data_IF_499681735100
#
_entry.id   IF_499681735100
#
_cell.length_a   1.000
_cell.length_b   1.000
_cell.length_c   1.000
_cell.angle_alpha   90.00
_cell.angle_beta   90.00
_cell.angle_gamma   90.00
#
_symmetry.space_group_name_H-M   'P 1'
#
loop_
_entity.id
_entity.type
_entity.pdbx_description
1 polymer ?
#
# COMPACT_ATOMS: atom_id res chain seq x y z
N UNK A 1 60.41 -19.62 -31.81
CA UNK A 1 60.67 -21.14 -31.03
C UNK A 1 59.43 -20.77 -29.63
N UNK A 2 58.42 -21.72 -30.57
CA UNK A 2 58.11 -23.11 -29.84
C UNK A 2 58.02 -23.13 -28.36
N UNK A 3 56.55 -23.26 -27.60
CA UNK A 3 55.10 -23.68 -28.65
C UNK A 3 53.68 -23.90 -27.60
N UNK A 4 52.90 -23.64 -28.49
CA UNK A 4 51.38 -24.30 -27.30
C UNK A 4 51.15 -25.82 -26.73
N UNK A 5 50.35 -25.53 -25.73
CA UNK A 5 49.57 -26.88 -25.80
C UNK A 5 48.20 -26.14 -25.23
N UNK A 6 46.75 -25.81 -25.84
CA UNK A 6 45.81 -26.25 -25.64
C UNK A 6 45.98 -28.14 -25.74
N UNK A 7 45.97 -28.88 -24.73
CA UNK A 7 44.83 -30.30 -24.83
C UNK A 7 45.12 -30.78 -23.53
N UNK A 8 44.76 -31.14 -22.26
CA UNK A 8 44.33 -31.54 -21.39
C UNK A 8 43.15 -31.36 -20.38
N UNK A 9 42.17 -31.56 -21.03
CA UNK A 9 40.72 -31.45 -20.51
C UNK A 9 39.96 -32.37 -21.07
N UNK A 10 39.71 -33.40 -20.23
CA UNK A 10 38.81 -34.24 -20.01
C UNK A 10 39.28 -35.94 -18.58
N UNK A 11 38.58 -35.97 -17.96
CA UNK A 11 38.04 -37.07 -17.09
C UNK A 11 39.58 -37.00 -15.63
N UNK A 12 38.97 -36.62 -14.45
CA UNK A 12 38.38 -37.59 -13.79
C UNK A 12 38.44 -37.04 -12.27
N UNK A 13 37.22 -37.34 -11.24
CA UNK A 13 36.69 -37.01 -9.86
C UNK A 13 36.34 -35.72 -9.41
N UNK A 14 35.21 -34.81 -9.05
CA UNK A 14 34.29 -36.55 -7.77
C UNK A 14 32.40 -36.00 -7.99
N UNK A 15 31.98 -36.88 -7.67
CA UNK A 15 30.68 -36.43 -6.64
C UNK A 15 30.63 -35.63 -6.21
N UNK A 16 29.86 -34.16 -6.18
CA UNK A 16 29.28 -33.82 -5.24
C UNK A 16 27.75 -34.25 -5.20
N UNK A 17 27.09 -35.19 -4.62
CA UNK A 17 25.63 -35.30 -4.41
C UNK A 17 25.14 -34.18 -3.70
N UNK A 18 24.83 -33.33 -4.20
CA UNK A 18 24.07 -32.32 -3.47
C UNK A 18 22.75 -32.89 -2.93
N UNK A 19 23.00 -33.73 -1.46
CA UNK A 19 21.87 -33.66 -0.92
C UNK A 19 21.20 -32.43 -0.89
N UNK A 20 20.32 -32.49 -1.58
CA UNK A 20 19.26 -31.55 -1.53
C UNK A 20 18.66 -31.86 -0.40
N UNK A 21 18.73 -31.29 1.03
CA UNK A 21 17.58 -30.98 1.40
C UNK A 21 16.62 -30.42 0.94
N UNK A 22 15.39 -31.22 0.86
CA UNK A 22 13.93 -30.91 0.73
C UNK A 22 12.95 -29.55 1.99
N UNK A 23 13.79 -28.50 1.57
CA UNK A 23 13.25 -27.30 2.24
C UNK A 23 11.77 -27.49 1.79
N UNK A 24 11.16 -27.83 2.93
CA UNK A 24 9.74 -27.49 2.75
C UNK A 24 9.32 -26.66 2.61
N UNK A 25 9.17 -26.31 1.57
CA UNK A 25 8.57 -24.85 0.87
C UNK A 25 7.18 -24.41 1.32
N UNK A 26 7.04 -24.27 2.41
CA UNK A 26 5.55 -23.68 3.22
C UNK A 26 5.58 -22.14 2.98
N UNK A 27 5.29 -21.86 1.76
CA UNK A 27 4.45 -20.49 1.58
C UNK A 27 2.67 -20.16 2.28
N UNK A 28 2.58 -18.94 2.44
CA UNK A 28 0.85 -18.52 2.39
C UNK A 28 0.57 -18.56 1.30
N UNK A 29 -0.50 -19.01 0.94
CA UNK A 29 -1.47 -19.47 0.17
C UNK A 29 -2.38 -18.72 0.39
N UNK A 30 -3.49 -17.97 -0.55
CA UNK A 30 -5.10 -17.57 -0.53
C UNK A 30 -5.98 -19.02 -0.95
N UNK A 31 -6.85 -19.17 -0.30
CA UNK A 31 -8.03 -19.89 -0.96
C UNK A 31 -9.58 -19.36 -1.21
N UNK A 32 -9.76 -19.18 -2.31
CA UNK A 32 -10.66 -18.51 -2.74
C UNK A 32 -11.79 -19.48 -2.94
N UNK A 33 -13.34 -19.14 -2.21
CA UNK A 33 -14.33 -19.91 -2.30
C UNK A 33 -15.58 -18.88 -3.42
N UNK A 34 -15.43 -17.97 -3.34
CA UNK A 34 -16.39 -17.14 -3.76
C UNK A 34 -16.85 -16.80 -2.83
N UNK A 35 -18.19 -15.79 -3.37
CA UNK A 35 -19.41 -15.12 -2.74
C UNK A 35 -19.57 -15.94 -1.00
N UNK A 36 -19.72 -15.18 -0.19
CA UNK A 36 -20.55 -15.68 1.48
C UNK A 36 -21.65 -15.90 1.43
N UNK A 37 -22.11 -16.46 2.21
CA UNK A 37 -23.34 -16.66 2.04
C UNK A 37 -23.81 -16.07 2.79
N UNK A 38 -24.91 -15.02 2.06
CA UNK A 38 -26.38 -14.16 2.48
C UNK A 38 -26.61 -13.82 3.79
N UNK A 39 -26.64 -14.92 4.84
CA UNK A 39 -27.31 -14.96 5.81
C UNK A 39 -25.85 -15.12 7.01
N UNK A 40 -25.91 -13.79 7.69
CA UNK A 40 -25.91 -13.08 8.76
C UNK A 40 -24.30 -13.61 9.21
N UNK A 41 -23.23 -14.03 8.34
CA UNK A 41 -21.46 -14.27 8.80
C UNK A 41 -21.43 -15.67 8.97
N UNK A 42 -22.14 -16.63 8.87
CA UNK A 42 -22.33 -18.00 9.01
C UNK A 42 -21.61 -18.40 8.06
N UNK A 43 -20.36 -19.41 8.56
CA UNK A 43 -19.43 -20.12 7.44
C UNK A 43 -20.02 -21.09 6.42
N UNK A 44 -19.74 -20.83 5.15
CA UNK A 44 -20.38 -21.51 4.21
C UNK A 44 -20.30 -23.09 4.54
N UNK A 45 -20.82 -24.10 4.56
CA UNK A 45 -20.34 -25.32 4.64
C UNK A 45 -19.16 -26.41 4.08
N UNK A 46 -19.42 -26.31 2.83
CA UNK A 46 -18.28 -26.08 1.94
C UNK A 46 -16.60 -25.60 2.52
N UNK A 47 -16.85 -24.33 2.72
CA UNK A 47 -15.84 -23.51 3.41
C UNK A 47 -15.19 -24.48 4.89
N UNK A 48 -16.38 -24.32 5.36
CA UNK A 48 -15.91 -25.31 6.88
C UNK A 48 -15.19 -26.68 6.41
N UNK A 49 -15.63 -27.28 5.49
CA UNK A 49 -15.23 -28.48 5.03
C UNK A 49 -13.57 -28.31 4.98
N UNK A 50 -13.45 -27.23 4.09
CA UNK A 50 -11.99 -27.02 2.93
C UNK A 50 -11.45 -26.75 4.10
N UNK A 51 -11.62 -25.85 5.35
CA UNK A 51 -10.77 -24.97 6.28
C UNK A 51 -10.39 -26.46 6.99
N UNK A 52 -11.47 -27.43 7.65
CA UNK A 52 -11.34 -28.46 8.60
C UNK A 52 -10.20 -29.59 8.08
N UNK A 53 -9.81 -29.47 6.66
CA UNK A 53 -8.46 -30.03 6.12
C UNK A 53 -7.05 -30.25 6.63
N UNK A 54 -6.96 -28.27 6.29
CA UNK A 54 -6.08 -27.88 6.93
C UNK A 54 -5.96 -27.49 8.75
N UNK A 55 -7.24 -27.50 9.08
CA UNK A 55 -6.95 -27.70 10.54
C UNK A 55 -6.17 -29.54 11.32
N UNK A 56 -7.01 -30.33 10.69
CA UNK A 56 -6.27 -31.71 10.78
C UNK A 56 -4.81 -31.89 10.82
N UNK A 57 -4.55 -30.99 9.80
CA UNK A 57 -3.24 -31.16 9.92
C UNK A 57 -2.58 -30.49 10.33
N UNK A 58 -2.12 -29.40 10.46
CA UNK A 58 -1.52 -28.03 11.71
C UNK A 58 -3.03 -27.38 12.16
N UNK A 59 -3.21 -27.32 13.05
CA UNK A 59 -4.33 -26.02 13.85
C UNK A 59 -2.93 -24.47 13.28
N UNK A 60 -1.98 -24.31 13.38
CA UNK A 60 -1.39 -22.98 13.34
C UNK A 60 -1.09 -22.71 11.88
N UNK A 61 -1.49 -23.29 11.09
CA UNK A 61 -1.04 -23.19 9.26
C UNK A 61 -2.92 -22.14 9.03
N UNK A 62 -3.58 -21.68 9.38
CA UNK A 62 -4.38 -21.09 9.38
C UNK A 62 -4.00 -19.27 9.51
N UNK A 63 -3.65 -18.49 8.87
CA UNK A 63 -3.62 -17.09 9.12
C UNK A 63 -4.93 -16.17 9.12
N UNK A 64 -5.67 -16.12 7.87
CA UNK A 64 -6.50 -15.51 7.86
C UNK A 64 -8.07 -15.66 7.69
N UNK A 65 -9.13 -16.20 8.03
CA UNK A 65 -10.45 -16.27 7.65
C UNK A 65 -11.53 -15.53 6.98
N UNK A 66 -11.91 -15.69 5.88
CA UNK A 66 -12.50 -14.43 5.25
C UNK A 66 -14.04 -15.20 4.95
N UNK A 67 -14.87 -14.26 5.51
CA UNK A 67 -16.32 -14.83 5.95
C UNK A 67 -17.27 -14.25 5.38
N UNK A 68 -17.16 -12.74 5.86
CA UNK A 68 -18.00 -11.67 5.72
C UNK A 68 -18.75 -11.23 3.85
N UNK A 69 -17.59 -10.56 3.88
CA UNK A 69 -17.88 -10.17 1.98
C UNK A 69 -18.21 -11.30 1.22
N UNK A 70 -17.01 -12.56 1.53
CA UNK A 70 -16.78 -13.75 0.54
C UNK A 70 -16.06 -14.58 1.27
N UNK A 71 -16.22 -15.63 0.54
CA UNK A 71 -15.39 -16.96 1.66
C UNK A 71 -14.42 -17.06 1.19
N UNK A 72 -13.22 -17.63 2.26
CA UNK A 72 -12.13 -18.08 1.36
C UNK A 72 -11.04 -18.16 2.64
N UNK A 73 -9.80 -18.29 2.49
CA UNK A 73 -8.97 -18.33 3.84
C UNK A 73 -7.60 -18.23 3.41
N UNK A 74 -6.43 -17.59 4.08
CA UNK A 74 -4.99 -17.83 3.85
C UNK A 74 -4.51 -18.70 4.99
N UNK A 75 -3.64 -19.63 4.23
CA UNK A 75 -2.52 -20.34 5.31
C UNK A 75 -1.29 -20.80 4.42
N UNK A 76 -0.95 -21.40 5.62
CA UNK A 76 0.92 -21.70 5.13
C UNK A 76 0.58 -23.23 4.57
N UNK A 77 0.37 -23.70 3.66
CA UNK A 77 0.72 -24.81 2.77
C UNK A 77 2.07 -25.10 2.26
N UNK A 78 2.02 -25.95 1.86
CA UNK A 78 3.09 -26.68 0.68
C UNK A 78 2.63 -26.42 -0.64
N UNK A 79 3.25 -26.10 -1.84
CA UNK A 79 2.42 -26.19 -3.09
C UNK A 79 1.86 -27.31 -3.61
N UNK A 80 1.98 -28.57 -3.11
CA UNK A 80 1.47 -29.98 -3.42
C UNK A 80 -0.08 -29.69 -2.74
N UNK A 81 -0.20 -29.31 -1.69
CA UNK A 81 -1.30 -29.17 -0.62
C UNK A 81 -2.33 -28.06 -1.01
N UNK A 82 -1.59 -26.76 -1.53
CA UNK A 82 -2.25 -25.67 -2.50
C UNK A 82 -2.99 -25.99 -3.50
N UNK A 83 -2.17 -26.81 -4.37
CA UNK A 83 -2.67 -27.90 -5.52
C UNK A 83 -4.10 -29.16 -5.06
N UNK A 84 -3.61 -29.48 -3.96
CA UNK A 84 -4.82 -30.98 -3.67
C UNK A 84 -6.30 -30.01 -3.52
N UNK A 85 -5.83 -28.43 -2.62
CA UNK A 85 -6.84 -27.70 -2.02
C UNK A 85 -7.65 -27.12 -3.40
N UNK A 86 -6.90 -26.29 -4.39
CA UNK A 86 -7.63 -26.10 -5.42
C UNK A 86 -8.57 -26.71 -6.34
N UNK A 87 -8.18 -28.38 -6.29
CA UNK A 87 -9.17 -29.31 -6.67
C UNK A 87 -10.39 -29.50 -6.01
N UNK A 88 -10.73 -28.99 -4.75
CA UNK A 88 -11.71 -29.42 -3.68
C UNK A 88 -13.29 -28.22 -4.00
N UNK A 89 -14.07 -29.17 -4.42
CA UNK A 89 -15.38 -28.66 -4.33
C UNK A 89 -15.70 -27.37 -3.68
N UNK A 90 -16.19 -26.25 -4.17
CA UNK A 90 -16.53 -24.89 -3.57
C UNK A 90 -15.16 -24.31 -3.71
N UNK A 91 -14.20 -24.10 -4.09
CA UNK A 91 -12.78 -23.86 -4.02
C UNK A 91 -12.58 -23.05 -5.54
N UNK A 92 -12.31 -21.76 -5.73
CA UNK A 92 -12.64 -20.94 -6.82
C UNK A 92 -11.24 -21.04 -7.37
N UNK A 93 -10.00 -20.44 -6.17
CA UNK A 93 -8.49 -20.17 -6.65
C UNK A 93 -7.83 -20.08 -5.60
N UNK A 94 -6.53 -20.88 -6.26
CA UNK A 94 -5.97 -21.02 -4.77
C UNK A 94 -4.26 -20.28 -5.18
N UNK A 95 -3.84 -19.58 -4.43
CA UNK A 95 -2.92 -18.66 -5.21
C UNK A 95 -1.81 -18.20 -3.90
N UNK A 96 -0.25 -18.30 -4.31
CA UNK A 96 0.54 -17.67 -3.12
C UNK A 96 -0.03 -16.16 -3.01
N UNK A 97 0.19 -15.81 -1.40
CA UNK A 97 -0.02 -14.30 -0.93
C UNK A 97 1.31 -13.48 -1.93
N UNK A 98 0.65 -12.77 -2.99
CA UNK A 98 1.49 -11.29 -3.11
C UNK A 98 1.83 -10.15 -2.53
N UNK A 99 2.91 -9.39 -2.54
CA UNK A 99 3.22 -7.93 -1.75
C UNK A 99 3.07 -6.52 -2.60
N UNK A 100 2.69 -5.60 -2.36
CA UNK A 100 2.58 -4.60 -3.16
C UNK A 100 3.06 -2.91 -2.58
N UNK A 101 2.91 -1.88 -3.44
CA UNK A 101 3.97 -0.87 -3.04
C UNK A 101 2.68 0.09 -2.91
N UNK A 102 3.33 1.47 -2.47
CA UNK A 102 2.82 2.74 -1.97
C UNK A 102 2.95 4.02 -2.76
N UNK A 103 1.76 4.88 -2.74
CA UNK A 103 2.03 6.45 -3.56
C UNK A 103 0.90 7.42 -2.94
N UNK A 104 2.08 8.59 -3.02
CA UNK A 104 1.67 10.15 -3.25
C UNK A 104 1.13 11.17 -2.58
N UNK A 105 1.15 12.70 -2.70
CA UNK A 105 1.53 14.12 -1.81
C UNK A 105 0.42 15.36 -2.12
N UNK A 106 -0.20 15.66 -3.27
CA UNK A 106 -0.72 16.96 -3.35
C UNK A 106 -1.72 17.36 -4.55
N UNK A 107 -3.24 17.57 -4.01
CA UNK A 107 -3.63 18.10 -5.54
C UNK A 107 -4.69 19.18 -5.23
N UNK A 108 -5.60 19.64 -4.25
CA UNK A 108 -6.74 20.06 -4.25
C UNK A 108 -7.77 21.57 -4.85
N UNK A 109 -6.47 22.29 -4.74
CA UNK A 109 -6.74 24.25 -5.31
C UNK A 109 -7.04 23.79 -6.83
N UNK A 110 -5.53 23.18 -7.10
CA UNK A 110 -5.35 23.12 -8.49
C UNK A 110 -6.57 22.87 -9.10
N UNK A 111 -7.13 21.62 -8.76
CA UNK A 111 -8.36 21.02 -9.50
C UNK A 111 -9.42 21.59 -9.20
N UNK A 112 -9.76 22.16 -7.97
CA UNK A 112 -10.86 23.64 -8.76
C UNK A 112 -10.56 24.55 -9.67
N UNK A 113 -9.51 25.33 -9.56
CA UNK A 113 -9.15 25.98 -10.82
C UNK A 113 -9.10 25.46 -12.42
N UNK A 114 -8.74 24.15 -12.22
CA UNK A 114 -9.02 23.21 -13.78
C UNK A 114 -9.65 23.06 -14.13
N UNK A 115 -11.30 22.49 -13.54
CA UNK A 115 -11.93 21.85 -13.58
C UNK A 115 -13.33 22.57 -13.99
N UNK A 116 -13.47 23.68 -13.12
CA UNK A 116 -14.80 24.51 -13.25
C UNK A 116 -15.62 23.67 -12.29
N UNK A 117 -15.39 22.68 -11.73
CA UNK A 117 -16.25 22.08 -11.15
C UNK A 117 -16.51 22.75 -9.58
N UNK A 118 -17.78 23.49 -9.85
CA UNK A 118 -18.33 24.29 -8.25
C UNK A 118 -18.16 23.20 -8.02
N UNK A 119 -17.35 22.06 -6.92
CA UNK A 119 -17.78 21.26 -5.91
C UNK A 119 -18.27 22.61 -4.83
N UNK A 120 -19.63 22.85 -4.66
CA UNK A 120 -20.79 23.34 -4.00
C UNK A 120 -20.19 23.65 -2.80
N UNK A 121 -19.48 24.30 -2.10
CA UNK A 121 -19.02 24.91 -1.26
C UNK A 121 -19.79 24.78 -0.02
N UNK A 122 -21.32 24.19 -0.32
CA UNK A 122 -22.43 24.04 0.63
C UNK A 122 -23.24 23.42 -0.21
N UNK A 123 -23.03 22.27 0.34
CA UNK A 123 -24.65 21.21 0.19
C UNK A 123 -25.17 21.85 1.04
N UNK A 124 -26.24 22.39 0.89
CA UNK A 124 -27.59 23.20 1.65
C UNK A 124 -27.70 22.60 2.57
N UNK A 125 -27.65 23.49 4.09
CA UNK A 125 -27.74 23.27 5.04
C UNK A 125 -29.31 22.38 5.28
N UNK A 126 -30.10 21.78 3.82
CA UNK A 126 -31.17 21.05 3.84
C UNK A 126 -31.27 19.93 3.33
N UNK A 127 -30.44 19.24 2.64
CA UNK A 127 -29.77 17.75 2.07
C UNK A 127 -29.80 17.04 2.97
N UNK A 128 -30.27 15.86 3.62
CA UNK A 128 -30.55 15.07 4.32
C UNK A 128 -29.07 14.00 4.29
N UNK A 129 -28.38 14.32 4.87
CA UNK A 129 -26.80 13.69 5.24
C UNK A 129 -25.91 14.95 5.09
N UNK A 130 -25.54 15.21 6.13
CA UNK A 130 -23.91 15.78 6.32
C UNK A 130 -23.58 14.69 5.72
N UNK A 131 -21.79 15.60 5.12
CA UNK A 131 -20.98 14.97 4.46
C UNK A 131 -20.24 14.57 5.66
N UNK A 132 -20.77 14.54 7.17
CA UNK A 132 -19.73 14.12 7.88
C UNK A 132 -20.06 12.53 8.12
N UNK A 133 -21.56 11.92 7.75
CA UNK A 133 -22.04 10.67 7.58
C UNK A 133 -21.50 10.23 6.58
N UNK A 134 -20.02 10.47 5.77
CA UNK A 134 -19.92 9.40 4.78
C UNK A 134 -18.10 8.72 5.63
N UNK A 135 -18.28 7.70 5.40
CA UNK A 135 -16.44 6.62 6.08
C UNK A 135 -16.03 6.68 4.60
N UNK A 136 -14.61 6.87 4.84
CA UNK A 136 -13.92 6.41 3.85
C UNK A 136 -12.64 5.41 4.37
N UNK A 137 -13.05 4.59 3.81
CA UNK A 137 -11.50 3.29 4.43
C UNK A 137 -10.70 3.35 3.86
N UNK A 138 -9.53 3.58 4.83
CA UNK A 138 -7.76 3.61 3.95
C UNK A 138 -7.25 2.09 4.35
N UNK A 139 -6.95 1.28 3.29
CA UNK A 139 -6.22 -0.24 3.00
C UNK A 139 -4.95 0.65 2.61
N UNK A 140 -4.16 0.83 3.87
CA UNK A 140 -2.53 1.02 3.24
C UNK A 140 -1.74 0.74 4.93
N UNK A 141 -0.71 1.87 4.97
CA UNK A 141 0.28 1.65 6.10
C UNK A 141 0.07 2.08 7.47
N UNK A 142 -1.52 2.24 7.35
CA UNK A 142 -2.06 2.63 9.17
C UNK A 142 -2.07 4.41 8.87
N UNK A 143 -2.22 4.89 10.31
CA UNK A 143 -2.48 6.23 10.18
C UNK A 143 -1.49 6.65 11.73
N UNK A 144 -1.35 8.05 11.60
CA UNK A 144 -0.50 8.71 12.60
C UNK A 144 -1.57 9.58 13.43
N UNK A 145 -2.19 9.44 14.58
CA UNK A 145 -3.44 9.98 14.82
C UNK A 145 -3.45 10.96 15.47
N UNK A 146 -2.96 11.58 16.18
CA UNK A 146 -1.75 12.73 16.11
C UNK A 146 -1.49 13.89 15.57
N UNK A 147 -1.61 13.44 14.36
CA UNK A 147 -1.37 14.59 13.48
C UNK A 147 -2.76 15.84 13.27
N UNK A 148 -2.38 17.02 13.34
CA UNK A 148 -3.47 18.26 13.49
C UNK A 148 -4.72 17.68 12.12
N UNK A 149 -4.45 16.96 11.14
CA UNK A 149 -5.36 16.53 10.02
C UNK A 149 -6.27 15.40 10.37
N UNK A 150 -6.31 15.05 11.73
CA UNK A 150 -7.01 13.95 12.46
C UNK A 150 -7.86 14.47 13.54
N UNK A 151 -7.87 16.12 13.97
CA UNK A 151 -8.57 16.60 15.00
C UNK A 151 -10.23 16.27 14.67
N UNK A 152 -10.81 16.31 15.17
CA UNK A 152 -12.40 15.56 14.94
C UNK A 152 -13.22 17.01 16.20
N UNK A 153 -12.42 18.17 16.25
CA UNK A 153 -12.97 19.40 16.66
C UNK A 153 -14.00 19.72 15.69
N UNK A 154 -15.03 19.86 16.30
CA UNK A 154 -16.52 20.53 15.47
C UNK A 154 -16.90 19.36 14.38
N UNK A 155 -16.77 17.96 14.77
CA UNK A 155 -17.39 17.03 14.03
C UNK A 155 -18.53 16.34 15.03
N UNK A 156 -19.84 16.33 14.40
CA UNK A 156 -20.97 15.68 15.20
C UNK A 156 -20.65 14.08 15.88
N UNK A 157 -21.08 13.25 16.29
CA UNK A 157 -21.27 11.99 16.31
C UNK A 157 -21.17 11.06 15.68
N UNK A 158 -20.48 10.12 15.74
CA UNK A 158 -19.89 8.65 14.96
C UNK A 158 -21.47 8.16 14.34
N UNK A 159 -21.79 8.02 13.05
CA UNK A 159 -23.20 7.75 12.34
C UNK A 159 -23.11 5.89 13.43
N UNK A 160 -24.55 6.35 13.37
CA UNK A 160 -25.14 5.08 14.44
C UNK A 160 -24.75 3.79 13.34
N UNK A 161 -24.96 3.80 11.88
CA UNK A 161 -24.42 2.29 11.15
C UNK A 161 -23.30 2.32 11.00
N UNK A 162 -22.34 2.97 11.64
CA UNK A 162 -20.52 2.36 11.95
C UNK A 162 -20.45 0.93 12.90
N UNK A 163 -20.20 -0.22 12.18
CA UNK A 163 -19.85 -1.26 13.14
C UNK A 163 -18.45 -1.28 13.36
N UNK A 164 -17.67 -0.73 12.57
CA UNK A 164 -16.36 -0.95 12.97
C UNK A 164 -15.40 -1.06 14.07
N UNK A 165 -14.34 -1.17 14.40
CA UNK A 165 -13.47 -1.00 15.87
C UNK A 165 -12.39 -0.12 15.82
N UNK A 166 -11.61 -0.17 17.57
CA UNK A 166 -10.58 0.62 17.18
C UNK A 166 -9.80 -0.68 17.94
N UNK A 167 -8.78 -1.33 17.09
CA UNK A 167 -7.68 -2.05 17.78
C UNK A 167 -6.86 -1.92 18.64
N UNK A 168 -6.57 -2.30 20.13
CA UNK A 168 -5.68 -1.94 21.26
C UNK A 168 -4.25 -2.21 20.74
N UNK A 169 -3.09 -1.99 20.73
CA UNK A 169 -2.32 -2.56 20.89
C UNK A 169 -1.44 -1.74 21.80
N UNK A 170 0.44 -2.11 21.07
CA UNK A 170 1.39 -1.58 22.52
C UNK A 170 1.22 -0.11 22.71
N UNK A 171 1.27 0.48 21.41
CA UNK A 171 1.08 2.23 21.51
C UNK A 171 0.44 2.45 20.54
N UNK A 172 -1.22 2.45 20.67
CA UNK A 172 -2.12 2.51 20.06
C UNK A 172 -3.78 1.90 21.30
N UNK A 173 -4.37 2.81 21.36
CA UNK A 173 -4.80 2.67 22.47
C UNK A 173 -6.54 3.20 22.02
N UNK A 174 -7.44 3.05 22.47
CA UNK A 174 -9.35 3.36 22.50
C UNK A 174 -9.66 4.77 22.51
N UNK A 175 -8.72 5.89 22.71
CA UNK A 175 -7.72 7.26 22.77
C UNK A 175 -7.93 7.66 21.51
N UNK A 176 -6.93 6.73 20.54
CA UNK A 176 -6.33 7.18 19.47
C UNK A 176 -7.41 7.34 17.89
N UNK A 177 -8.83 6.39 18.70
CA UNK A 177 -9.67 7.17 17.69
C UNK A 177 -11.01 7.95 18.29
N UNK A 178 -11.20 8.74 17.57
CA UNK A 178 -12.05 9.52 17.72
C UNK A 178 -13.29 10.07 17.09
N UNK A 179 -13.75 11.32 16.55
CA UNK A 179 -14.82 11.76 15.77
C UNK A 179 -14.35 11.55 14.62
N UNK A 180 -13.41 11.63 14.13
CA UNK A 180 -12.93 11.64 13.07
C UNK A 180 -12.12 10.46 12.64
N UNK A 181 -11.07 10.00 12.86
CA UNK A 181 -10.56 8.41 12.81
C UNK A 181 -11.93 7.66 13.95
N UNK A 182 -12.49 7.04 13.09
CA UNK A 182 -13.68 5.99 14.01
C UNK A 182 -13.38 5.01 13.97
N UNK A 183 -12.71 4.30 13.51
CA UNK A 183 -12.18 2.70 13.46
C UNK A 183 -10.84 2.91 13.40
N UNK A 184 -9.45 1.86 13.63
CA UNK A 184 -8.25 1.58 13.02
C UNK A 184 -8.18 -0.12 13.44
N UNK A 185 -8.14 -0.71 12.32
CA UNK A 185 -7.48 -1.89 12.26
C UNK A 185 -6.38 -2.79 12.01
N UNK A 186 -5.66 -3.67 12.36
CA UNK A 186 -4.02 -4.03 11.78
C UNK A 186 -4.36 -5.59 11.51
N UNK A 187 -3.81 -5.68 10.38
CA UNK A 187 -3.47 -7.55 10.20
C UNK A 187 -1.92 -7.62 10.50
N UNK A 188 -2.00 -8.54 10.83
CA UNK A 188 -0.28 -8.96 11.06
C UNK A 188 0.30 -9.77 9.75
N UNK A 189 1.32 -9.40 9.43
CA UNK A 189 1.54 -10.19 8.29
C UNK A 189 2.34 -11.50 8.57
N UNK A 190 1.46 -12.40 8.17
CA UNK A 190 2.10 -13.98 8.65
C UNK A 190 4.05 -14.12 8.67
N UNK A 191 4.14 -13.73 7.25
CA UNK A 191 5.63 -13.85 6.81
C UNK A 191 6.75 -12.05 7.36
N UNK A 192 5.83 -11.49 8.27
CA UNK A 192 6.55 -10.37 8.75
C UNK A 192 7.14 -10.75 10.20
N UNK A 193 8.59 -10.40 10.65
CA UNK A 193 8.71 -10.39 11.94
C UNK A 193 8.05 -9.59 13.12
N UNK A 194 8.16 -9.87 14.29
CA UNK A 194 7.30 -9.04 15.15
C UNK A 194 7.15 -7.56 15.41
N UNK A 195 8.90 -7.52 15.72
CA UNK A 195 9.28 -5.89 15.83
C UNK A 195 9.48 -5.39 14.41
N UNK A 196 8.54 -5.28 13.14
CA UNK A 196 8.66 -4.57 12.46
C UNK A 196 7.50 -3.64 12.18
N UNK A 197 6.60 -3.31 13.51
CA UNK A 197 5.88 -2.29 13.76
C UNK A 197 4.93 -3.24 12.98
N UNK A 198 4.51 -4.32 12.77
CA UNK A 198 3.15 -4.75 11.66
C UNK A 198 2.30 -5.03 13.01
N UNK A 199 2.42 -4.87 14.31
CA UNK A 199 0.97 -5.46 15.66
C UNK A 199 0.62 -3.98 15.84
N UNK A 200 0.00 -3.28 15.16
CA UNK A 200 -0.41 -1.87 15.68
C UNK A 200 -0.79 -0.99 14.57
N UNK A 201 -2.35 -0.68 14.54
CA UNK A 201 -3.03 0.50 13.37
C UNK A 201 -1.93 1.40 13.44
N UNK A 202 -0.86 2.21 13.84
CA UNK A 202 0.18 3.36 13.91
C UNK A 202 0.36 2.89 12.57
N UNK A 203 0.54 4.21 12.34
CA UNK A 203 1.81 4.08 10.74
C UNK A 203 3.09 4.76 11.35
N UNK A 204 4.06 3.87 10.70
CA UNK A 204 5.29 4.22 11.05
C UNK A 204 6.20 4.29 9.48
N UNK A 205 5.68 4.31 8.47
CA UNK A 205 6.20 4.72 6.99
C UNK A 205 5.69 5.63 6.71
N UNK A 206 4.91 6.78 7.07
CA UNK A 206 3.90 7.81 7.06
C UNK A 206 2.93 7.55 5.38
N UNK A 207 3.18 7.01 4.91
CA UNK A 207 1.92 6.69 3.92
C UNK A 207 0.80 6.80 3.68
N UNK A 208 0.28 6.02 4.72
CA UNK A 208 -0.89 5.72 5.19
C UNK A 208 -1.61 6.96 5.33
N UNK A 209 -0.97 8.08 6.44
CA UNK A 209 -1.19 9.16 6.86
C UNK A 209 -1.42 9.93 6.43
N UNK A 210 -0.24 9.86 5.02
CA UNK A 210 -0.25 11.17 3.95
C UNK A 210 -1.82 10.69 2.84
N UNK A 211 -1.86 9.81 2.37
CA UNK A 211 -2.98 9.16 1.62
C UNK A 211 -4.29 9.79 2.66
N UNK A 212 -4.55 9.55 3.85
CA UNK A 212 -5.49 9.72 4.75
C UNK A 212 -5.85 11.26 4.66
N UNK A 213 -4.70 12.10 5.05
CA UNK A 213 -4.79 13.66 4.73
C UNK A 213 -5.16 13.93 3.49
N UNK A 214 -4.66 13.43 2.50
CA UNK A 214 -5.02 14.06 1.13
C UNK A 214 -6.95 13.87 1.05
N UNK A 215 -6.87 11.73 1.52
CA UNK A 215 -8.91 12.08 1.12
C UNK A 215 -9.77 13.36 2.11
N UNK A 216 -9.04 12.87 3.23
CA UNK A 216 -10.17 13.70 4.43
C UNK A 216 -9.77 14.21 5.45
N UNK A 217 -8.14 14.77 4.84
CA UNK A 217 -7.81 15.70 6.46
C UNK A 217 -8.68 16.75 6.43
N UNK A 218 -8.84 17.38 7.80
CA UNK A 218 -9.00 18.63 7.96
C UNK A 218 -8.39 19.81 7.73
N UNK A 219 -8.87 20.65 7.81
CA UNK A 219 -8.28 21.94 7.39
C UNK A 219 -6.95 22.56 8.63
N UNK A 220 -6.02 22.44 8.16
CA UNK A 220 -4.61 22.67 8.82
C UNK A 220 -4.27 24.22 8.73
N UNK A 221 -4.05 25.14 9.14
CA UNK A 221 -3.61 26.68 8.61
C UNK A 221 -1.81 26.36 8.47
N UNK A 222 -1.44 27.23 7.77
CA UNK A 222 0.19 27.07 8.26
C UNK A 222 1.12 25.59 7.76
N UNK A 223 0.42 24.84 7.43
CA UNK A 223 0.91 23.57 6.94
C UNK A 223 2.07 23.80 5.74
N UNK A 224 3.34 23.06 6.18
CA UNK A 224 4.86 23.25 5.53
C UNK A 224 5.79 21.91 5.48
N UNK A 225 6.83 21.94 4.77
CA UNK A 225 6.78 20.87 4.70
C UNK A 225 8.76 21.68 4.34
N UNK A 226 9.14 21.76 5.78
CA UNK A 226 10.58 22.68 6.39
C UNK A 226 10.19 24.14 5.40
N UNK A 227 9.11 24.79 5.41
CA UNK A 227 9.04 25.97 4.78
C UNK A 227 8.69 26.33 3.14
N UNK A 228 8.64 24.90 2.98
CA UNK A 228 8.26 24.80 1.57
C UNK A 228 7.07 24.54 1.28
N UNK A 229 5.95 24.87 -0.04
CA UNK A 229 4.61 24.45 0.13
C UNK A 229 3.59 25.38 1.20
N UNK A 230 4.05 26.54 2.09
CA UNK A 230 3.19 26.84 2.91
C UNK A 230 1.94 27.07 2.74
N UNK A 231 1.07 26.67 3.37
CA UNK A 231 -0.26 27.39 3.14
C UNK A 231 -1.21 26.60 3.97
N UNK A 232 -2.43 26.41 3.88
CA UNK A 232 -3.30 25.35 3.86
C UNK A 232 -3.61 24.23 3.31
N UNK A 233 -3.60 23.57 4.65
CA UNK A 233 -3.41 21.84 4.02
C UNK A 233 -4.93 21.35 4.47
N UNK A 234 -5.50 20.69 3.43
CA UNK A 234 -7.28 20.25 3.36
C UNK A 234 -7.34 18.86 2.65
N UNK A 235 -8.07 18.01 3.23
CA UNK A 235 -8.62 16.80 2.59
C UNK A 235 -9.30 16.97 0.91
N UNK A 236 -9.72 16.03 -0.10
CA UNK A 236 -10.65 16.38 -0.72
C UNK A 236 -11.94 16.43 -0.19
N UNK A 237 -12.25 15.72 0.94
CA UNK A 237 -13.66 15.71 1.68
C UNK A 237 -13.56 16.10 3.57
N UNK A 238 -13.58 16.92 3.64
CA UNK A 238 -12.15 17.11 4.87
C UNK A 238 -13.55 16.87 6.39
N UNK A 239 -15.11 16.84 6.01
CA UNK A 239 -15.86 16.74 7.05
C UNK A 239 -16.11 14.75 6.78
N UNK A 240 -15.46 14.10 6.33
CA UNK A 240 -15.52 12.77 6.20
C UNK A 240 -14.97 11.94 7.46
N UNK A 241 -15.09 11.11 7.89
CA UNK A 241 -14.76 10.18 8.66
C UNK A 241 -13.42 9.49 8.08
N UNK A 242 -12.99 8.85 9.28
CA UNK A 242 -11.68 7.85 8.38
C UNK A 242 -11.85 6.39 8.88
N UNK A 243 -11.88 5.64 8.29
CA UNK A 243 -11.91 3.67 8.66
C UNK A 243 -10.30 3.83 8.24
N UNK A 244 -9.61 3.09 9.33
CA UNK A 244 -8.20 2.72 9.07
C UNK A 244 -7.92 1.55 8.95
N UNK A 245 -7.45 1.05 7.50
CA UNK A 245 -7.11 -0.67 7.93
C UNK A 245 -5.75 -0.64 7.33
N UNK A 246 -4.60 -0.86 8.03
CA UNK A 246 -3.81 -1.21 8.00
C UNK A 246 -3.29 -2.31 7.41
N UNK A 247 -3.01 -2.80 6.40
CA UNK A 247 -2.48 -4.19 5.47
C UNK A 247 -1.03 -3.95 4.50
N UNK A 248 -0.53 -2.99 4.93
CA UNK A 248 0.67 -2.90 4.80
C UNK A 248 1.92 -2.27 5.65
N UNK A 249 2.98 -2.75 5.79
CA UNK A 249 4.70 -2.72 5.97
C UNK A 249 5.76 -2.44 5.71
N UNK A 250 6.91 -3.35 5.19
CA UNK A 250 8.02 -3.39 4.94
C UNK A 250 6.79 -3.88 2.94
N UNK A 251 6.11 -4.41 2.97
CA UNK A 251 5.36 -5.07 2.17
C UNK A 251 3.32 -5.37 2.38
N UNK A 252 2.60 -5.41 1.43
CA UNK A 252 1.33 -5.28 1.73
C UNK A 252 0.92 -7.10 1.07
N UNK A 253 0.63 -7.68 1.93
CA UNK A 253 0.41 -9.11 1.70
C UNK A 253 -1.23 -9.50 1.44
N UNK A 254 -1.48 -9.90 0.53
CA UNK A 254 -2.69 -9.93 -0.37
C UNK A 254 -3.76 -10.63 0.61
N UNK A 255 -2.96 -11.81 1.64
CA UNK A 255 -3.96 -12.05 2.68
C UNK A 255 -4.45 -10.85 3.62
N UNK A 256 -3.84 -9.91 4.30
CA UNK A 256 -4.35 -8.91 5.04
C UNK A 256 -5.41 -7.95 4.23
N UNK A 257 -4.61 -8.15 3.14
CA UNK A 257 -5.53 -7.02 1.78
C UNK A 257 -7.11 -7.55 1.97
N UNK A 258 -7.18 -8.95 1.55
CA UNK A 258 -8.80 -9.70 1.58
C UNK A 258 -9.26 -9.62 2.64
N UNK A 259 -8.82 -9.65 4.31
CA UNK A 259 -9.01 -9.58 5.39
C UNK A 259 -9.94 -8.05 5.99
N UNK A 260 -9.02 -6.66 5.46
CA UNK A 260 -9.13 -5.79 5.68
C UNK A 260 -10.55 -5.14 4.19
N UNK A 261 -10.76 -5.85 3.60
CA UNK A 261 -11.69 -5.76 2.68
C UNK A 261 -13.55 -6.59 2.97
N UNK A 262 -12.94 -7.82 3.81
CA UNK A 262 -13.79 -8.30 4.59
C UNK A 262 -14.56 -7.60 5.67
N UNK A 263 -13.92 -6.93 6.78
CA UNK A 263 -13.86 -6.22 7.87
C UNK A 263 -14.72 -5.10 7.04
N UNK A 264 -13.86 -4.30 5.86
CA UNK A 264 -14.27 -2.91 5.91
C UNK A 264 -16.01 -2.92 5.06
N UNK A 265 -15.97 -3.71 4.29
CA UNK A 265 -17.60 -4.07 3.67
C UNK A 265 -18.44 -4.63 5.40
N UNK A 266 -18.13 -4.95 6.15
CA UNK A 266 -18.81 -5.05 7.47
C UNK A 266 -19.17 -3.99 8.30
N UNK A 267 -17.89 -3.42 8.55
CA UNK A 267 -17.95 -2.27 9.58
C UNK A 267 -18.75 -1.24 8.91
N UNK A 268 -18.88 -1.12 7.25
CA UNK A 268 -20.39 -0.27 6.90
C UNK A 268 -19.37 1.21 6.35
N UNK A 269 -18.01 0.55 5.28
CA UNK A 269 -17.16 1.84 4.80
C UNK A 269 -18.37 2.56 3.47
N UNK A 270 -17.99 3.43 3.31
CA UNK A 270 -19.25 4.16 2.13
C UNK A 270 -18.49 4.08 1.02
N UNK A 271 -16.94 4.06 0.96
CA UNK A 271 -15.84 4.34 0.14
C UNK A 271 -14.57 3.55 0.18
N UNK A 272 -13.76 2.85 -0.35
CA UNK A 272 -12.78 2.44 -0.44
C UNK A 272 -11.27 3.24 -1.00
N UNK A 273 -10.11 3.76 -0.07
CA UNK A 273 -9.21 3.79 -0.82
C UNK A 273 -7.67 3.50 -0.81
N UNK A 274 -7.51 2.73 -1.70
CA UNK A 274 -6.23 1.83 -2.08
C UNK A 274 -5.08 2.37 -2.87
N UNK A 275 -4.27 3.01 -1.97
CA UNK A 275 -2.60 3.47 -2.57
C UNK A 275 -2.18 2.54 -3.12
N UNK A 276 -2.89 0.74 -3.17
CA UNK A 276 -1.41 0.34 -3.56
C UNK A 276 -1.51 -0.86 -4.36
N UNK A 277 -0.80 -1.58 -5.00
CA UNK A 277 -0.87 -2.61 -6.38
C UNK A 277 0.21 -3.26 -6.64
N UNK A 278 0.32 -4.29 -7.40
CA UNK A 278 1.18 -5.05 -7.65
C UNK A 278 2.08 -4.71 -9.08
N UNK A 279 3.66 -5.40 -9.08
CA UNK A 279 4.07 -5.05 -10.16
C UNK A 279 3.65 -5.50 -11.23
N UNK A 280 3.40 -4.74 -12.73
CA UNK A 280 3.34 -4.70 -13.93
C UNK A 280 3.39 -6.04 -14.20
N UNK A 281 4.53 -6.70 -13.89
CA UNK A 281 5.37 -7.88 -14.47
C UNK A 281 4.32 -9.30 -13.75
N UNK A 282 3.30 -8.88 -12.78
CA UNK A 282 2.61 -9.84 -12.59
C UNK A 282 1.42 -10.03 -12.83
N UNK A 283 0.17 -10.22 -13.83
CA UNK A 283 -0.63 -10.07 -14.40
C UNK A 283 -1.45 -11.23 -14.31
N UNK A 284 -2.10 -11.30 -12.43
CA UNK A 284 -2.90 -12.63 -12.16
C UNK A 284 -4.34 -12.49 -13.19
N UNK A 285 -5.01 -13.22 -13.79
CA UNK A 285 -6.62 -13.43 -13.76
C UNK A 285 -6.85 -12.78 -12.49
N UNK A 286 -8.51 -12.10 -12.63
CA UNK A 286 -9.16 -11.59 -11.79
C UNK A 286 -9.66 -12.24 -10.46
N UNK A 287 -9.61 -13.55 -10.96
CA UNK A 287 -10.10 -14.56 -10.37
C UNK A 287 -8.83 -14.88 -8.73
N UNK A 288 -7.83 -14.50 -9.25
CA UNK A 288 -6.68 -14.54 -8.38
C UNK A 288 -6.10 -13.67 -8.19
N UNK A 289 -6.71 -12.26 -8.49
CA UNK A 289 -6.39 -11.00 -8.48
C UNK A 289 -6.83 -10.11 -6.97
N UNK A 290 -6.05 -10.47 -5.84
CA UNK A 290 -6.75 -9.96 -4.46
C UNK A 290 -7.40 -8.64 -4.38
N UNK A 291 -6.85 -7.45 -4.89
CA UNK A 291 -7.61 -6.46 -5.29
C UNK A 291 -8.96 -6.11 -6.18
N UNK A 292 -8.50 -7.26 -7.16
CA UNK A 292 -9.86 -7.40 -7.92
C UNK A 292 -10.83 -8.21 -7.38
N UNK A 293 -10.89 -9.37 -6.48
CA UNK A 293 -11.77 -10.02 -5.77
C UNK A 293 -12.39 -9.20 -4.20
N UNK A 294 -11.70 -8.56 -3.98
CA UNK A 294 -12.10 -7.60 -2.31
C UNK A 294 -12.83 -6.46 -2.98
N UNK A 295 -12.66 -5.84 -4.20
CA UNK A 295 -13.31 -4.61 -4.96
C UNK A 295 -14.24 -5.38 -5.15
N UNK A 296 -14.53 -6.49 -5.51
CA UNK A 296 -15.52 -7.28 -6.91
C UNK A 296 -16.78 -7.19 -5.45
N UNK A 297 -16.31 -7.50 -4.35
CA UNK A 297 -17.15 -7.81 -3.46
C UNK A 297 -17.87 -6.78 -2.67
N UNK A 298 -16.86 -5.61 -2.53
CA UNK A 298 -17.23 -4.19 -1.69
C UNK A 298 -18.07 -3.61 -3.03
N UNK A 299 -18.00 -3.60 -4.42
CA UNK A 299 -18.78 -2.90 -5.58
C UNK A 299 -20.39 -3.91 -5.53
N UNK A 300 -20.42 -5.15 -5.13
CA UNK A 300 -21.72 -5.58 -5.09
C UNK A 300 -22.51 -5.11 -3.75
N UNK A 301 -21.91 -4.82 -2.65
CA UNK A 301 -22.28 -3.96 -1.50
C UNK A 301 -22.54 -2.36 -1.39
N UNK A 302 -22.73 -2.29 -2.90
CA UNK A 302 -22.84 -0.84 -3.46
C UNK A 302 -21.46 0.46 -2.74
N UNK A 303 -20.04 0.30 -2.13
CA UNK A 303 -19.30 0.20 -1.85
C UNK A 303 -18.51 0.74 -2.84
N UNK A 304 -17.80 2.15 -3.37
CA UNK A 304 -16.38 2.48 -4.31
C UNK A 304 -15.22 2.14 -4.50
N UNK A 305 -14.67 1.61 -4.87
CA UNK A 305 -13.40 1.19 -4.72
C UNK A 305 -12.84 2.19 -5.81
N UNK A 306 -11.52 2.89 -4.78
CA UNK A 306 -10.67 4.09 -5.71
C UNK A 306 -9.09 2.97 -5.43
N UNK A 307 -8.19 3.32 -6.73
CA UNK A 307 -7.26 2.70 -6.85
C UNK A 307 -6.51 3.56 -7.29
N UNK A 308 -4.80 3.61 -7.47
CA UNK A 308 -3.80 3.80 -8.24
C UNK A 308 -3.75 2.91 -9.59
N UNK A 309 -3.34 3.44 -10.49
CA UNK A 309 -2.67 2.82 -11.70
C UNK A 309 -1.35 2.03 -11.65
N UNK A 310 -0.62 2.66 -10.73
CA UNK A 310 1.01 2.16 -10.26
C UNK A 310 2.14 3.20 -11.04
N UNK A 311 2.91 2.90 -10.56
CA UNK A 311 3.82 3.47 -10.88
C UNK A 311 5.10 3.39 -11.78
N UNK A 312 4.85 2.41 -12.71
CA UNK A 312 5.73 1.44 -13.15
C UNK A 312 5.91 1.67 -14.88
N UNK A 313 5.13 3.05 -15.55
CA UNK A 313 5.03 3.89 -16.98
C UNK A 313 6.54 3.98 -16.96
N UNK A 314 6.77 4.85 -18.34
CA UNK A 314 5.62 5.30 -19.30
C UNK A 314 5.33 3.96 -19.89
N UNK A 315 6.27 3.34 -20.08
CA UNK A 315 6.03 1.93 -21.18
C UNK A 315 4.23 1.15 -21.09
N UNK A 316 4.09 0.28 -22.10
CA UNK A 316 2.66 0.55 -22.71
C UNK A 316 2.93 -0.99 -21.75
N UNK A 317 1.47 -1.01 -20.84
CA UNK A 317 0.98 -2.07 -20.62
C UNK A 317 1.62 -2.21 -18.89
N UNK A 318 1.62 -1.25 -18.39
CA UNK A 318 2.11 -0.98 -17.05
C UNK A 318 1.49 -0.54 -15.86
N UNK A 319 -0.23 -0.51 -16.42
CA UNK A 319 -0.96 0.16 -15.35
C UNK A 319 -1.55 -1.50 -14.59
N UNK A 320 -1.96 -1.47 -13.40
CA UNK A 320 -2.35 -2.52 -13.08
C UNK A 320 -3.93 -1.79 -11.88
N UNK A 321 -4.73 -2.36 -11.20
CA UNK A 321 -5.69 -2.17 -10.26
C UNK A 321 -6.76 -2.23 -11.25
N UNK A 322 -6.94 -2.68 -12.87
CA UNK A 322 -7.61 -2.52 -13.78
C UNK A 322 -8.68 -3.10 -14.48
N UNK A 323 -9.21 -4.13 -12.86
CA UNK A 323 -10.81 -4.46 -13.21
C UNK A 323 -12.17 -3.19 -13.65
N UNK A 324 -12.41 -3.89 -14.35
CA UNK A 324 -13.57 -2.76 -14.64
C UNK A 324 -14.39 -2.18 -13.71
N UNK A 325 -14.25 -2.74 -12.40
CA UNK A 325 -15.82 -2.58 -11.04
C UNK A 325 -14.55 -1.46 -10.04
N UNK A 326 -12.91 -1.52 -10.38
CA UNK A 326 -12.39 -0.21 -9.81
C UNK A 326 -12.20 0.96 -10.34
N UNK A 327 -12.54 2.19 -9.76
CA UNK A 327 -11.86 3.28 -10.27
C UNK A 327 -10.50 3.69 -10.39
N UNK A 328 -10.24 3.27 -11.23
CA UNK A 328 -8.65 3.22 -11.80
C UNK A 328 -8.09 4.68 -12.03
N UNK A 329 -6.85 5.38 -10.97
CA UNK A 329 -6.85 6.69 -10.88
C UNK A 329 -5.29 7.25 -11.58
N UNK A 330 -4.66 7.67 -12.36
CA UNK A 330 -3.65 8.00 -13.59
C UNK A 330 -2.85 9.12 -11.89
N UNK A 331 -1.85 9.51 -12.24
CA UNK A 331 -0.97 10.57 -11.66
C UNK A 331 -0.96 11.62 -12.67
N UNK A 332 -1.23 12.92 -12.69
CA UNK A 332 -0.81 14.15 -13.33
C UNK A 332 -0.02 14.87 -12.76
N UNK A 333 1.00 16.06 -13.09
CA UNK A 333 1.64 17.07 -12.55
C UNK A 333 0.66 18.04 -12.33
N UNK A 334 1.14 18.75 -11.51
CA UNK A 334 -0.17 20.17 -11.39
C UNK A 334 0.99 21.67 -11.61
N UNK A 335 0.38 22.53 -11.42
CA UNK A 335 1.26 23.92 -11.92
C UNK A 335 2.03 24.47 -10.96
N UNK A 336 2.64 23.24 -9.64
CA UNK A 336 3.48 23.97 -8.99
C UNK A 336 4.77 23.00 -8.98
N UNK A 337 6.02 23.68 -9.00
CA UNK A 337 7.20 23.33 -9.37
C UNK A 337 7.95 23.38 -7.73
N UNK A 338 9.14 22.63 -7.78
CA UNK A 338 9.92 22.76 -6.80
C UNK A 338 11.37 22.84 -7.31
N UNK A 339 11.86 24.49 -7.41
CA UNK A 339 13.32 24.72 -7.54
C UNK A 339 14.14 24.71 -6.88
N UNK A 340 15.67 23.98 -6.96
CA UNK A 340 16.76 24.01 -6.31
C UNK A 340 17.17 24.69 -7.21
N UNK A 341 17.78 25.88 -6.83
CA UNK A 341 19.27 26.82 -7.73
C UNK A 341 20.48 26.23 -8.04
N UNK A 342 20.87 26.05 -8.35
CA UNK A 342 22.63 25.78 -8.13
C UNK A 342 23.46 27.16 -8.32
N UNK A 343 23.97 27.91 -7.59
CA UNK A 343 25.37 29.11 -8.02
C UNK A 343 26.29 28.37 -7.97
N UNK A 344 26.74 28.51 -9.06
CA UNK A 344 28.38 28.45 -9.25
C UNK A 344 29.47 29.49 -9.01
N UNK A 345 30.86 29.56 -8.77
CA UNK A 345 31.46 30.72 -8.45
C UNK A 345 31.81 31.39 -9.17
N UNK A 346 31.65 30.73 -10.69
CA UNK A 346 31.75 32.22 -11.94
C UNK A 346 30.25 32.48 -11.93
N UNK A 347 29.47 32.75 -10.38
CA UNK A 347 28.00 33.37 -10.94
C UNK A 347 27.01 32.86 -12.07
N UNK A 348 27.48 31.71 -12.28
CA UNK A 348 26.26 31.23 -13.41
C UNK A 348 25.40 30.79 -12.46
N UNK A 349 23.97 30.66 -12.88
CA UNK A 349 22.63 29.90 -12.21
C UNK A 349 22.20 29.23 -12.64
N UNK A 350 22.34 27.68 -12.46
CA UNK A 350 21.85 26.70 -12.91
C UNK A 350 19.99 26.29 -12.22
N UNK A 351 19.50 26.51 -13.09
CA UNK A 351 17.80 26.19 -12.49
C UNK A 351 18.12 24.50 -12.36
N UNK A 352 17.73 24.08 -11.22
CA UNK A 352 17.36 22.58 -10.92
C UNK A 352 15.95 22.02 -10.56
N UNK A 353 15.63 21.29 -10.46
CA UNK A 353 14.71 20.86 -9.83
C UNK A 353 15.10 19.41 -8.56
N UNK A 354 14.38 20.13 -7.73
CA UNK A 354 14.58 19.35 -6.32
C UNK A 354 13.99 19.66 -4.87
N UNK A 355 13.91 18.78 -4.36
CA UNK A 355 13.44 18.98 -2.72
C UNK A 355 14.71 19.58 -2.19
N UNK A 356 15.55 20.50 -1.30
CA UNK A 356 16.23 20.77 -0.92
C UNK A 356 15.86 21.75 0.77
N UNK A 357 16.28 21.43 1.43
CA UNK A 357 16.15 21.82 3.06
C UNK A 357 17.77 22.38 3.38
N UNK A 358 18.48 22.27 2.86
CA UNK A 358 19.91 23.02 3.43
C UNK A 358 19.74 24.12 3.79
N UNK A 359 20.14 25.03 5.15
CA UNK A 359 19.99 26.21 5.26
C UNK A 359 20.90 26.72 4.05
N UNK A 360 20.56 27.48 2.87
CA UNK A 360 21.19 28.10 2.60
C UNK A 360 21.89 29.09 2.83
N UNK A 361 21.36 29.92 3.67
CA UNK A 361 22.04 31.06 4.75
C UNK A 361 23.38 30.67 5.17
N UNK A 362 23.55 29.53 5.75
CA UNK A 362 24.97 28.67 6.33
C UNK A 362 25.91 28.33 5.14
N UNK A 363 25.59 28.12 3.68
CA UNK A 363 26.41 27.32 3.13
C UNK A 363 28.01 27.76 2.45
N UNK A 364 29.27 27.60 3.17
CA UNK A 364 30.12 27.65 2.74
C UNK A 364 30.24 27.50 1.22
N UNK A 365 30.64 28.07 0.29
CA UNK A 365 31.36 27.62 -0.93
C UNK A 365 31.88 26.25 -0.69
N UNK A 366 31.54 25.57 -1.65
CA UNK A 366 32.47 23.90 -1.82
C UNK A 366 33.19 23.87 -3.24
N UNK A 367 34.06 23.19 -3.39
CA UNK A 367 34.67 22.96 -4.39
C UNK A 367 33.68 22.24 -4.84
N UNK A 368 33.46 22.06 -6.49
CA UNK A 368 33.11 21.42 -7.86
C UNK A 368 34.49 20.65 -8.22
N UNK A 369 33.88 19.29 -8.05
CA UNK A 369 34.80 18.33 -9.07
C UNK A 369 33.72 17.45 -10.07
N UNK A 370 34.09 17.25 -11.36
CA UNK A 370 33.47 15.94 -11.89
C UNK A 370 34.01 14.68 -11.19
N UNK A 371 32.99 14.01 -11.10
CA UNK A 371 33.33 12.38 -11.01
C UNK A 371 34.79 11.56 -11.81
N UNK A 372 35.15 11.83 -13.31
CA UNK A 372 35.88 11.56 -13.56
C UNK A 372 37.36 12.03 -12.95
N UNK A 373 37.24 13.55 -12.24
CA UNK A 373 38.68 14.26 -11.44
C UNK A 373 38.81 13.48 -9.92
N UNK A 374 37.74 13.09 -9.65
CA UNK A 374 37.59 12.23 -8.24
C UNK A 374 37.88 10.79 -8.35
N UNK A 375 37.93 10.46 -9.61
CA UNK A 375 38.68 8.45 -10.06
C UNK A 375 39.17 8.36 -9.81
N UNK A 376 39.35 6.98 -8.79
CA UNK A 376 40.60 6.40 -7.87
C UNK A 376 41.23 5.62 -9.48
N UNK A 377 42.41 5.75 -9.39
CA UNK A 377 43.47 5.05 -10.65
C UNK A 377 43.44 3.77 -11.52
N UNK A 378 42.28 2.37 -10.43
CA UNK A 378 41.90 1.21 -10.82
C UNK A 378 40.15 1.22 -10.96
N UNK A 379 39.66 2.67 -11.47
CA UNK A 379 38.21 2.47 -11.33
C UNK A 379 37.97 2.94 -13.12
N UNK A 380 36.72 2.11 -13.48
CA UNK A 380 36.44 2.77 -15.04
C UNK A 380 35.44 4.05 -14.96
N UNK A 381 35.73 4.97 -16.05
CA UNK A 381 35.42 6.10 -16.53
C UNK A 381 33.85 6.19 -16.30
N UNK A 382 33.33 4.91 -16.46
CA UNK A 382 31.29 4.77 -16.43
C UNK A 382 31.00 4.48 -15.19
N UNK A 383 32.20 4.18 -14.31
CA UNK A 383 31.85 3.71 -12.73
C UNK A 383 32.19 5.02 -12.33
N UNK A 384 33.04 5.95 -12.40
CA UNK A 384 33.40 6.87 -12.06
C UNK A 384 32.35 8.13 -11.85
N UNK A 385 31.62 8.56 -13.36
CA UNK A 385 30.63 8.98 -13.49
C UNK A 385 29.04 8.51 -13.23
N UNK A 386 29.26 7.26 -12.43
CA UNK A 386 27.56 7.12 -11.73
C UNK A 386 28.05 7.05 -10.48
N UNK A 387 29.26 7.90 -9.81
CA UNK A 387 29.65 7.81 -8.44
C UNK A 387 29.22 6.19 -7.48
N UNK A 388 29.50 4.88 -8.15
CA UNK A 388 29.64 3.96 -7.58
C UNK A 388 30.93 3.54 -6.73
N UNK A 389 30.53 3.50 -5.38
CA UNK A 389 31.45 3.25 -4.70
C UNK A 389 32.98 2.96 -4.88
N UNK A 390 33.58 3.98 -5.29
CA UNK A 390 34.92 3.76 -5.64
C UNK A 390 35.19 5.45 -6.10
N UNK A 391 34.68 6.62 -5.33
CA UNK A 391 34.95 7.65 -5.60
C UNK A 391 35.47 8.52 -4.29
N UNK A 392 36.98 9.39 -4.45
CA UNK A 392 37.18 9.68 -3.09
C UNK A 392 36.82 11.09 -3.19
#
# INVERSE_FOLDING_TARGET
MIENPILVLLTFYSLFLFHGESKIDNQVYIVYMGAADPTNGTIRRDHAHVLNTVFRKNDKALIHNYKHGFSGFAARLSKNEANSIAQQPGVVSVFPDPILKLHTTRSWDFLESQTQIIINKKLSSSSPGSSSDIVIGMLDSGIWPEAESFSDKGMDPIPAKWSGTCMKSSDFNSSNCNRKIIGARYYTDPDGDDDDGANTPRDTFGHGTHTASTAAGNVVSGASYYGLATGTSKGGSPESRLAIYKVCNVGCSGSSILAAFDDAISDGVDVLSLSLGRSPSSQPDLTTDVIAIGSFHAAEHGILVVCSAGNSGPDQNTVVNDAPWILTVAATTIDRDFQSNVLLGNTQVIKGEAINFSPLSKSSDYPLITGESGKATTADLDEARCLQAKTI
#
